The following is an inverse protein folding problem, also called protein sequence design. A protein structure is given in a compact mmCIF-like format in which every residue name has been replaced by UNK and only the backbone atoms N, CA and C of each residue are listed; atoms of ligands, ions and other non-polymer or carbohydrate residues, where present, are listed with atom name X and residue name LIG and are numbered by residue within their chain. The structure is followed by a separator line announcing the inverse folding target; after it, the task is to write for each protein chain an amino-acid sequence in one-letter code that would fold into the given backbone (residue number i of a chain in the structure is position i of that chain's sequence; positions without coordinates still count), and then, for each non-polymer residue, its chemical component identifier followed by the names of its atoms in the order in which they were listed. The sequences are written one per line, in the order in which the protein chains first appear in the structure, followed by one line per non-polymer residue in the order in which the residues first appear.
data_IF_352923259256
#
_entry.id   IF_352923259256
#
_cell.length_a   1.000
_cell.length_b   1.000
_cell.length_c   1.000
_cell.angle_alpha   90.00
_cell.angle_beta   90.00
_cell.angle_gamma   90.00
#
_symmetry.space_group_name_H-M   'P 1'
#
loop_
_entity.id
_entity.type
_entity.pdbx_description
1 polymer ?
#
# COMPACT_ATOMS: atom_id res chain seq x y z
N UNK A 1 8.18 -14.42 -8.98
CA UNK A 1 7.25 -14.49 -8.13
C UNK A 1 8.61 -14.16 -6.73
N UNK A 2 8.33 -12.55 -6.51
CA UNK A 2 9.08 -12.10 -5.33
C UNK A 2 8.77 -13.10 -4.39
N UNK A 3 9.66 -13.94 -3.83
CA UNK A 3 9.48 -14.79 -2.31
C UNK A 3 9.86 -13.96 -0.51
N UNK A 4 10.00 -12.52 -1.19
CA UNK A 4 10.20 -11.35 -0.17
C UNK A 4 9.14 -10.79 0.47
N UNK A 5 8.36 -10.74 1.63
CA UNK A 5 7.52 -9.54 2.37
C UNK A 5 8.31 -8.26 1.94
N UNK A 6 7.60 -7.27 1.72
CA UNK A 6 7.87 -5.90 1.82
C UNK A 6 8.40 -5.69 2.73
N UNK A 7 10.02 -5.02 3.10
CA UNK A 7 10.01 -5.01 4.10
C UNK A 7 10.39 -3.44 4.81
N UNK A 8 9.03 -3.22 4.34
CA UNK A 8 8.74 -1.26 4.50
C UNK A 8 8.76 -1.28 6.15
N UNK A 9 9.60 0.01 6.71
CA UNK A 9 9.63 0.00 7.99
C UNK A 9 8.03 0.81 8.29
N UNK A 10 7.75 0.37 9.92
CA UNK A 10 6.59 0.26 10.43
C UNK A 10 6.25 2.21 10.26
N UNK A 11 6.72 2.48 10.59
CA UNK A 11 6.83 4.25 10.21
C UNK A 11 6.33 4.66 8.83
N UNK A 12 7.05 3.99 7.98
CA UNK A 12 6.50 4.35 6.60
C UNK A 12 5.71 3.80 5.66
N UNK A 13 5.09 3.11 6.46
CA UNK A 13 3.56 2.18 5.91
C UNK A 13 2.34 3.17 5.51
N UNK A 14 2.31 3.88 6.10
CA UNK A 14 1.19 5.15 6.03
C UNK A 14 1.23 5.79 4.79
N UNK A 15 2.84 5.97 4.85
CA UNK A 15 3.11 6.88 3.49
C UNK A 15 2.72 5.97 2.10
N UNK A 16 3.55 4.45 2.03
CA UNK A 16 3.21 3.97 1.11
C UNK A 16 2.15 3.95 0.95
N UNK A 17 0.96 3.86 1.53
CA UNK A 17 -0.02 3.20 1.25
C UNK A 17 -0.94 4.42 0.48
N UNK A 18 -0.53 5.58 1.30
CA UNK A 18 -0.91 6.95 0.81
C UNK A 18 -0.18 7.38 -0.60
N UNK A 19 0.78 7.34 -0.66
CA UNK A 19 1.03 7.18 -2.15
C UNK A 19 0.57 6.63 -3.43
N UNK A 20 0.77 5.11 -2.96
CA UNK A 20 0.10 4.21 -3.78
C UNK A 20 -1.57 4.62 -4.11
N UNK A 21 -2.36 4.91 -3.01
CA UNK A 21 -3.75 5.42 -3.68
C UNK A 21 -3.58 6.64 -4.62
N UNK A 22 -3.13 7.89 -4.12
CA UNK A 22 -2.52 9.34 -4.66
C UNK A 22 -2.05 8.55 -6.67
N UNK A 23 -1.48 7.55 -6.88
CA UNK A 23 -0.93 6.85 -8.09
C UNK A 23 -2.70 6.53 -9.00
N UNK A 24 -3.15 5.93 -7.91
CA UNK A 24 -4.41 5.33 -8.45
C UNK A 24 -5.27 6.42 -9.07
N UNK A 25 -5.03 7.65 -8.58
CA UNK A 25 -6.23 8.85 -8.45
C UNK A 25 -7.89 8.43 -7.38
N UNK A 26 -7.55 7.70 -6.75
CA UNK A 26 -8.74 7.11 -6.09
C UNK A 26 -9.14 8.26 -4.46
N UNK A 27 -10.23 8.34 -3.90
CA UNK A 27 -9.91 8.21 -2.84
C UNK A 27 -10.15 7.70 -1.88
N UNK A 28 -10.41 7.52 -0.56
CA UNK A 28 -10.12 6.41 0.51
C UNK A 28 -11.13 5.59 0.87
N UNK A 29 -12.17 5.96 0.23
CA UNK A 29 -13.27 4.83 0.07
C UNK A 29 -13.60 4.18 -0.99
N UNK A 30 -12.98 4.55 -2.57
CA UNK A 30 -12.59 3.70 -3.23
C UNK A 30 -11.63 3.26 -3.48
N UNK A 31 -10.51 3.58 -2.70
CA UNK A 31 -9.25 2.64 -2.15
C UNK A 31 -9.43 2.06 -1.60
N UNK A 32 -10.28 1.75 -0.73
CA UNK A 32 -10.62 0.94 0.17
C UNK A 32 -11.65 -0.36 -0.37
N UNK A 33 -12.61 0.09 -1.16
CA UNK A 33 -13.26 -0.64 -2.39
C UNK A 33 -12.37 -1.38 -2.51
N UNK A 34 -11.39 -1.13 -3.88
CA UNK A 34 -10.18 -1.53 -4.79
C UNK A 34 -9.58 -2.63 -3.95
N UNK A 35 -9.58 -1.72 -2.78
CA UNK A 35 -8.41 -3.39 -1.77
C UNK A 35 -9.34 -4.17 -1.26
N UNK A 36 -10.46 -3.93 -1.29
CA UNK A 36 -11.62 -5.25 -0.17
C UNK A 36 -11.70 -4.91 1.14
N UNK A 37 -11.69 -3.43 1.83
CA UNK A 37 -11.37 -3.28 3.15
C UNK A 37 -12.12 -2.19 2.63
N UNK A 38 -12.57 -1.41 3.92
CA UNK A 38 -13.21 -0.08 4.53
C UNK A 38 -12.71 0.82 4.52
N UNK A 39 -13.19 2.21 4.44
CA UNK A 39 -12.49 3.74 4.11
C UNK A 39 -11.99 3.56 5.34
N UNK A 40 -12.36 3.27 6.62
CA UNK A 40 -12.00 3.69 8.07
C UNK A 40 -11.03 2.93 8.29
N UNK A 41 -10.52 1.62 7.84
CA UNK A 41 -9.39 0.84 7.55
C UNK A 41 -7.87 1.29 7.05
N UNK A 42 -8.44 1.77 5.72
CA UNK A 42 -7.34 2.95 4.69
C UNK A 42 -7.18 4.27 5.55
N UNK A 43 -8.06 4.68 6.23
CA UNK A 43 -7.46 6.01 7.31
C UNK A 43 -6.88 5.33 8.37
N UNK A 44 -6.82 4.84 8.82
CA UNK A 44 -6.13 4.42 10.09
C UNK A 44 -4.90 4.01 9.27
N UNK A 45 -4.80 3.11 8.74
CA UNK A 45 -3.37 2.38 7.84
C UNK A 45 -2.69 3.84 7.72
N UNK A 46 -3.16 4.96 6.89
CA UNK A 46 -2.78 6.08 6.02
C UNK A 46 -2.24 6.97 7.61
N UNK A 47 -2.75 7.18 8.68
CA UNK A 47 -2.50 7.80 9.59
C UNK A 47 -1.80 7.16 10.54
N UNK A 48 -1.02 5.69 10.52
CA UNK A 48 -0.22 4.87 11.17
C UNK A 48 -0.89 4.47 12.65
N UNK A 49 -2.26 4.67 12.60
CA UNK A 49 -2.91 4.12 13.78
C UNK A 49 -3.11 2.52 13.89
N UNK A 50 -2.94 1.95 12.65
CA UNK A 50 -3.05 0.10 12.45
C UNK A 50 -2.27 -0.12 11.28
N UNK A 51 -1.79 -1.29 10.91
CA UNK A 51 -0.86 -1.67 9.87
C UNK A 51 -2.01 -2.93 9.33
N UNK A 52 -1.68 -2.80 8.05
CA UNK A 52 -2.18 -3.80 7.53
C UNK A 52 -1.46 -5.09 7.73
N UNK A 53 -2.44 -6.20 7.68
CA UNK A 53 -1.88 -7.47 8.02
C UNK A 53 -0.83 -8.21 6.84
N UNK A 54 0.14 -9.19 7.34
CA UNK A 54 0.34 -10.03 6.06
C UNK A 54 -0.60 -9.96 4.94
N UNK A 55 -1.43 -10.51 4.56
CA UNK A 55 -2.34 -10.66 3.67
C UNK A 55 -2.65 -9.95 2.93
N UNK A 56 -3.17 -8.65 3.78
CA UNK A 56 -3.71 -7.23 3.19
C UNK A 56 -1.99 -7.02 2.23
N UNK A 57 -0.88 -6.68 2.87
CA UNK A 57 0.47 -6.56 2.18
C UNK A 57 0.72 -6.96 1.18
N UNK A 58 0.33 -8.36 1.18
CA UNK A 58 0.62 -8.86 -0.12
C UNK A 58 -0.31 -8.66 -1.04
N UNK A 59 -1.88 -8.67 -0.69
CA UNK A 59 -2.73 -7.99 -2.14
C UNK A 59 -2.05 -6.61 -2.18
N UNK A 60 -1.51 -5.52 -1.34
CA UNK A 60 -1.09 -3.66 -1.91
C UNK A 60 0.28 -4.33 -2.67
N UNK A 61 0.95 -5.10 -2.22
CA UNK A 61 2.11 -5.79 -3.22
C UNK A 61 1.85 -6.00 -4.57
N UNK A 62 1.01 -6.89 -4.68
CA UNK A 62 0.13 -7.30 -5.91
C UNK A 62 -0.14 -6.29 -7.21
N UNK A 63 -1.20 -5.40 -6.06
CA UNK A 63 -1.19 -4.55 -6.61
C UNK A 63 -0.69 -2.98 -7.30
N UNK A 64 -0.06 -2.61 -6.15
CA UNK A 64 0.86 -1.68 -7.03
C UNK A 64 2.08 -2.86 -8.69
N UNK A 65 2.24 -3.65 -8.29
CA UNK A 65 3.00 -4.15 -9.34
C UNK A 65 2.11 -4.45 -10.32
N UNK A 66 0.62 -4.26 -10.58
CA UNK A 66 -0.26 -3.76 -11.58
C UNK A 66 -0.33 -2.57 -11.94
N UNK A 67 0.31 -0.95 -11.23
CA UNK A 67 0.47 -0.43 -12.17
C UNK A 67 1.73 -0.11 -12.82
N UNK A 68 2.27 -1.04 -13.20
CA UNK A 68 3.77 -0.88 -13.95
C UNK A 68 4.35 -0.30 -13.29
N UNK A 69 5.31 0.35 -14.16
CA UNK A 69 6.58 1.08 -14.16
C UNK A 69 6.39 2.33 -12.76
N UNK A 70 5.31 2.87 -12.69
CA UNK A 70 4.90 3.79 -11.46
C UNK A 70 5.33 2.88 -9.80
N UNK A 71 4.82 2.10 -10.13
CA UNK A 71 4.31 1.05 -8.75
C UNK A 71 5.53 0.68 -8.76
N UNK A 72 6.80 0.30 -9.81
CA UNK A 72 7.83 -0.73 -9.19
C UNK A 72 8.79 0.77 -8.83
N UNK A 73 8.75 1.86 -9.04
CA UNK A 73 9.14 3.03 -9.05
C UNK A 73 8.88 3.13 -7.04
N UNK A 74 7.53 2.97 -7.15
CA UNK A 74 7.11 3.27 -5.58
C UNK A 74 7.68 2.26 -4.85
N UNK A 75 7.38 1.04 -5.27
CA UNK A 75 8.28 0.12 -4.66
C UNK A 75 9.91 -0.26 -4.31
N UNK A 76 10.71 0.08 -4.95
CA UNK A 76 11.99 1.17 -4.81
C UNK A 76 12.14 2.32 -3.99
N UNK A 77 11.27 3.19 -3.91
CA UNK A 77 11.52 4.15 -2.89
C UNK A 77 11.51 3.36 -1.38
N UNK A 78 10.71 2.95 -0.92
CA UNK A 78 10.23 2.03 0.49
C UNK A 78 10.59 0.73 0.20
N UNK A 79 11.34 0.42 -0.12
CA UNK A 79 12.26 -1.14 -0.04
C UNK A 79 13.89 -0.74 -0.30
N UNK A 80 14.20 0.62 -0.65
CA UNK A 80 15.64 1.14 0.00
C UNK A 80 15.97 1.31 1.43
N UNK A 81 16.39 0.31 2.01
CA UNK A 81 17.27 0.39 2.98
C UNK A 81 17.90 -0.40 3.34
#
# INVERSE_FOLDING_TARGET
MLKRPLLVKKTEMGGLIREFRLLTGLTQEQFGAYLGVTYGTVNRWENGRSQPSPIAMQLIQQKIEEVGEQGQELLQKYLRN
#
